data_IF_796252413774
#
_entry.id   IF_796252413774
#
_cell.length_a   1.000
_cell.length_b   1.000
_cell.length_c   1.000
_cell.angle_alpha   90.00
_cell.angle_beta   90.00
_cell.angle_gamma   90.00
#
_symmetry.space_group_name_H-M   'P 1'
#
loop_
_entity.id
_entity.type
_entity.pdbx_description
1 polymer ?
#
# COMPACT_ATOMS: atom_id res chain seq x y z
N UNK A 1 26.43 52.01 -25.39
CA UNK A 1 26.63 50.31 -24.61
C UNK A 1 25.05 50.10 -24.08
N UNK A 2 24.03 48.85 -24.50
CA UNK A 2 23.11 48.85 -24.38
C UNK A 2 22.70 47.12 -23.86
N UNK A 3 21.68 47.29 -22.53
CA UNK A 3 21.10 46.27 -22.21
C UNK A 3 21.48 44.74 -21.63
N UNK A 4 21.97 44.62 -20.48
CA UNK A 4 21.74 43.09 -20.12
C UNK A 4 20.87 42.06 -20.32
N UNK A 5 20.99 41.50 -21.55
CA UNK A 5 19.94 39.82 -21.73
C UNK A 5 20.24 38.89 -20.70
N UNK A 6 19.56 39.10 -19.66
CA UNK A 6 18.89 38.07 -18.94
C UNK A 6 18.25 36.76 -20.28
N UNK A 7 18.86 35.20 -20.28
CA UNK A 7 19.05 34.50 -20.30
C UNK A 7 17.82 33.89 -19.82
N UNK A 8 16.78 33.82 -19.66
CA UNK A 8 15.45 33.11 -18.80
C UNK A 8 15.43 31.60 -19.41
N UNK A 9 15.98 30.42 -18.86
CA UNK A 9 15.55 28.98 -19.57
C UNK A 9 14.58 28.51 -18.68
N UNK A 10 13.20 28.70 -19.68
CA UNK A 10 12.11 28.02 -19.35
C UNK A 10 12.41 26.48 -19.10
N UNK A 11 12.83 26.18 -18.33
CA UNK A 11 12.55 24.73 -17.12
C UNK A 11 11.13 24.18 -17.67
N UNK A 12 10.79 23.47 -18.48
CA UNK A 12 9.25 22.84 -19.05
C UNK A 12 8.83 22.23 -17.11
N UNK A 13 8.30 22.11 -16.66
CA UNK A 13 7.30 21.75 -15.19
C UNK A 13 7.02 20.23 -16.05
N UNK A 14 7.38 19.25 -15.81
CA UNK A 14 7.14 17.96 -15.89
C UNK A 14 6.44 17.91 -14.95
N UNK A 15 4.67 17.12 -14.62
CA UNK A 15 4.25 17.07 -13.43
C UNK A 15 4.83 15.83 -13.20
N UNK A 16 5.13 15.90 -11.65
CA UNK A 16 5.41 14.55 -11.28
C UNK A 16 3.94 13.67 -11.27
N UNK A 17 4.22 12.49 -11.36
CA UNK A 17 3.93 11.56 -12.05
C UNK A 17 3.93 11.00 -10.75
N UNK A 18 2.18 10.66 -9.85
CA UNK A 18 2.37 9.92 -8.63
C UNK A 18 3.30 8.85 -9.13
N UNK A 19 3.99 8.90 -7.57
CA UNK A 19 4.95 7.78 -7.83
C UNK A 19 4.17 6.32 -7.55
N UNK A 20 4.60 5.30 -8.79
CA UNK A 20 3.22 4.42 -8.64
C UNK A 20 3.36 3.36 -7.91
N UNK A 21 2.15 3.38 -6.87
CA UNK A 21 1.87 3.01 -5.66
C UNK A 21 2.47 1.45 -5.56
N UNK A 22 3.77 1.12 -5.19
CA UNK A 22 4.83 -0.41 -5.43
C UNK A 22 3.99 -1.07 -4.17
N UNK A 23 3.48 -1.92 -4.84
CA UNK A 23 2.53 -3.45 -4.19
C UNK A 23 3.61 -2.96 -3.04
N UNK A 24 3.85 -3.11 -1.50
CA UNK A 24 4.39 -3.28 -0.51
C UNK A 24 5.20 -4.78 -0.24
N UNK A 25 3.62 -5.55 -0.24
CA UNK A 25 3.91 -7.39 -0.52
C UNK A 25 3.12 -8.09 -1.34
N UNK A 26 4.00 -8.88 -1.35
CA UNK A 26 4.21 -9.48 -2.44
C UNK A 26 2.90 -11.28 -2.29
N UNK A 27 2.63 -11.47 -3.05
CA UNK A 27 1.59 -13.26 -3.19
C UNK A 27 1.94 -13.98 -2.33
N UNK A 28 2.96 -14.39 -1.66
CA UNK A 28 3.39 -14.74 -0.50
C UNK A 28 3.47 -14.35 1.14
N UNK A 29 3.88 -12.94 0.74
CA UNK A 29 3.40 -12.66 2.10
C UNK A 29 1.92 -12.77 2.40
N UNK A 30 0.98 -12.41 1.69
CA UNK A 30 -0.79 -12.86 2.26
C UNK A 30 -1.10 -13.70 2.43
N UNK A 31 -0.44 -15.00 1.92
CA UNK A 31 -0.36 -16.47 3.14
C UNK A 31 -0.18 -16.81 3.70
N UNK A 32 1.12 -16.18 4.46
CA UNK A 32 1.80 -16.04 5.56
C UNK A 32 1.26 -15.19 6.32
N UNK A 33 0.55 -14.02 6.08
CA UNK A 33 -0.80 -12.99 6.88
C UNK A 33 -1.93 -13.84 7.42
N UNK A 34 -2.22 -14.48 6.05
CA UNK A 34 -3.59 -15.51 6.24
C UNK A 34 -3.57 -16.20 7.38
N UNK A 35 -2.44 -17.53 7.26
CA UNK A 35 -2.26 -18.28 8.05
C UNK A 35 -2.02 -17.84 9.42
N UNK A 36 -1.37 -16.91 9.75
CA UNK A 36 -1.03 -15.90 11.19
C UNK A 36 -2.78 -15.26 11.79
N UNK A 37 -3.74 -15.35 10.74
CA UNK A 37 -4.44 -14.64 11.36
C UNK A 37 -5.25 -15.73 11.60
N UNK A 38 -5.63 -17.05 10.85
CA UNK A 38 -6.34 -18.06 11.30
C UNK A 38 -5.87 -18.78 12.18
N UNK A 39 -4.42 -18.63 12.98
CA UNK A 39 -4.06 -19.57 14.05
C UNK A 39 -5.00 -18.50 15.57
N UNK A 40 -4.69 -16.81 15.24
CA UNK A 40 -5.51 -16.15 16.17
C UNK A 40 -6.66 -16.16 16.21
N UNK A 41 -7.48 -16.52 14.96
CA UNK A 41 -9.07 -16.62 15.29
C UNK A 41 -9.56 -18.15 15.99
N UNK A 42 -8.35 -19.36 15.92
CA UNK A 42 -8.47 -20.21 16.54
C UNK A 42 -8.68 -20.15 18.13
N UNK A 43 -7.51 -19.53 18.64
CA UNK A 43 -6.95 -19.21 19.76
C UNK A 43 -8.08 -18.24 19.94
N UNK A 44 -8.53 -17.56 19.99
CA UNK A 44 -9.63 -16.48 20.66
C UNK A 44 -10.89 -15.97 20.01
N UNK A 45 -11.14 -17.23 19.95
CA UNK A 45 -12.72 -17.32 19.68
C UNK A 45 -13.37 -16.44 20.85
N UNK A 46 -14.29 -16.10 20.85
CA UNK A 46 -15.09 -15.53 21.68
C UNK A 46 -15.00 -13.90 21.85
N UNK A 47 -13.86 -13.34 21.82
CA UNK A 47 -13.33 -11.86 22.04
C UNK A 47 -13.88 -11.10 20.97
N UNK A 48 -14.62 -9.83 21.49
CA UNK A 48 -15.17 -8.95 20.54
C UNK A 48 -14.06 -8.35 19.56
N UNK A 49 -12.71 -8.65 19.39
CA UNK A 49 -12.36 -8.51 18.25
C UNK A 49 -12.13 -9.25 17.26
N UNK A 50 -12.95 -10.54 17.60
CA UNK A 50 -12.97 -12.17 16.74
C UNK A 50 -12.67 -11.68 15.04
N UNK A 51 -14.40 -11.14 15.43
CA UNK A 51 -14.63 -10.75 14.17
C UNK A 51 -14.12 -9.79 12.93
N UNK A 52 -13.34 -8.65 13.69
CA UNK A 52 -12.83 -7.83 12.53
C UNK A 52 -11.35 -8.55 12.36
N UNK A 53 -10.97 -9.85 12.90
CA UNK A 53 -9.93 -10.88 12.48
C UNK A 53 -10.60 -11.79 11.54
N UNK A 54 -11.74 -12.09 11.54
CA UNK A 54 -12.71 -13.05 10.70
C UNK A 54 -12.69 -12.30 9.03
N UNK A 55 -13.20 -10.81 9.60
CA UNK A 55 -13.34 -10.16 8.15
C UNK A 55 -12.40 -9.73 7.45
N UNK A 56 -11.14 -9.76 7.99
CA UNK A 56 -9.37 -9.53 7.66
C UNK A 56 -9.23 -10.77 6.90
N UNK A 57 -8.97 -11.82 7.72
CA UNK A 57 -9.07 -13.26 6.70
C UNK A 57 -9.70 -13.59 5.28
N UNK A 58 -11.15 -13.13 5.65
CA UNK A 58 -11.72 -13.15 4.12
C UNK A 58 -10.91 -11.89 3.26
N UNK A 59 -10.62 -11.39 3.39
CA UNK A 59 -10.31 -10.03 2.62
C UNK A 59 -8.82 -10.23 2.09
N UNK A 60 -7.91 -10.77 2.90
CA UNK A 60 -6.62 -11.07 2.40
C UNK A 60 -7.14 -12.16 1.45
N UNK A 61 -8.03 -13.06 1.67
CA UNK A 61 -8.11 -14.26 0.72
C UNK A 61 -8.98 -13.85 -0.52
N UNK A 62 -9.35 -12.65 -0.64
CA UNK A 62 -10.12 -12.57 -2.00
C UNK A 62 -8.95 -11.54 -2.59
N UNK A 63 -7.48 -11.03 -2.36
CA UNK A 63 -6.78 -9.92 -3.05
C UNK A 63 -5.83 -11.31 -3.89
N UNK A 64 -5.54 -12.45 -3.23
CA UNK A 64 -5.10 -13.97 -3.95
C UNK A 64 -5.77 -14.34 -5.14
#
# INVERSE_FOLDING_TARGET
MLETTQTTSTQGFKPSQPERSRAVFCQEDFELIRTAVSQYLQQNQGKPDWAKYSNLYHRIGRLL
#
